data_IF_464216750621
#
_entry.id   IF_464216750621
#
_cell.length_a   1.000
_cell.length_b   1.000
_cell.length_c   1.000
_cell.angle_alpha   90.00
_cell.angle_beta   90.00
_cell.angle_gamma   90.00
#
_symmetry.space_group_name_H-M   'P 1'
#
loop_
_entity.id
_entity.type
_entity.pdbx_description
1 polymer ?
#
# COMPACT_ATOMS: atom_id res chain seq x y z
N UNK A 1 25.53 0.78 15.15
CA UNK A 1 23.71 0.86 15.82
C UNK A 1 23.23 1.68 14.61
N UNK A 2 22.86 1.15 12.89
CA UNK A 2 22.05 2.29 12.11
C UNK A 2 21.31 2.65 12.28
N UNK A 3 20.53 3.77 12.98
CA UNK A 3 19.25 4.43 13.11
C UNK A 3 17.91 4.21 11.88
N UNK A 4 16.79 3.45 12.29
CA UNK A 4 16.07 2.91 11.80
C UNK A 4 15.60 3.85 10.75
N UNK A 5 15.51 4.85 11.31
CA UNK A 5 14.54 6.47 10.92
C UNK A 5 15.14 7.18 9.56
N UNK A 6 16.51 6.65 9.66
CA UNK A 6 17.39 6.82 8.46
C UNK A 6 17.32 5.34 6.94
N UNK A 7 16.84 4.53 7.51
CA UNK A 7 16.92 3.62 6.44
C UNK A 7 15.51 3.70 5.54
N UNK A 8 16.39 3.80 4.36
CA UNK A 8 15.38 4.30 3.10
C UNK A 8 14.95 3.02 2.17
N UNK A 9 14.18 2.80 1.34
CA UNK A 9 13.59 2.20 0.76
C UNK A 9 13.49 2.16 -0.79
N UNK A 10 13.81 1.42 -2.00
CA UNK A 10 13.76 2.01 -3.36
C UNK A 10 11.75 1.77 -3.69
N UNK A 11 11.57 2.23 -4.51
CA UNK A 11 9.97 2.61 -4.50
C UNK A 11 10.04 1.62 -5.60
N UNK A 12 10.69 0.91 -6.58
CA UNK A 12 10.64 -0.53 -7.39
C UNK A 12 10.78 -1.57 -6.36
N UNK A 13 11.19 -1.71 -5.17
CA UNK A 13 11.02 -2.65 -4.10
C UNK A 13 9.12 -2.53 -3.62
N UNK A 14 8.46 -1.42 -3.75
CA UNK A 14 7.44 -1.54 -3.85
C UNK A 14 6.83 -1.74 -4.92
N UNK A 15 6.81 -2.35 -5.60
CA UNK A 15 6.13 -2.55 -6.98
C UNK A 15 4.85 -3.53 -7.16
N UNK A 16 4.30 -4.54 -5.30
CA UNK A 16 2.81 -5.21 -5.43
C UNK A 16 2.22 -4.00 -4.51
N UNK A 17 2.48 -3.37 -3.46
CA UNK A 17 1.94 -2.15 -2.94
C UNK A 17 1.20 -1.18 -4.06
N UNK A 18 2.60 -0.20 -4.76
CA UNK A 18 1.76 0.30 -5.24
C UNK A 18 0.68 0.04 -6.53
N UNK A 19 0.51 -1.71 -7.25
CA UNK A 19 -0.35 -1.74 -7.64
C UNK A 19 -1.55 -2.32 -7.21
N UNK A 20 -0.98 -2.59 -6.12
CA UNK A 20 -2.31 -2.80 -5.25
C UNK A 20 -3.56 -1.60 -5.10
N UNK A 21 -2.45 -0.71 -4.68
CA UNK A 21 -3.28 0.84 -4.37
C UNK A 21 -4.07 1.57 -5.67
N UNK A 22 -3.85 1.14 -7.15
CA UNK A 22 -4.20 1.74 -8.03
C UNK A 22 -5.25 0.39 -8.53
N UNK A 23 -5.35 -0.91 -7.80
CA UNK A 23 -6.50 -2.11 -8.41
C UNK A 23 -7.65 -1.57 -7.16
N UNK A 24 -7.64 -0.82 -5.74
CA UNK A 24 -8.59 0.12 -4.95
C UNK A 24 -8.96 1.04 -5.63
N UNK A 25 -7.93 1.77 -6.07
CA UNK A 25 -8.61 3.48 -6.73
C UNK A 25 -9.25 3.13 -8.35
N UNK A 26 -8.91 1.73 -9.17
CA UNK A 26 -9.77 1.63 -10.12
C UNK A 26 -11.11 1.09 -10.16
N UNK A 27 -11.43 0.30 -8.97
CA UNK A 27 -12.25 -0.49 -8.42
C UNK A 27 -13.23 -0.14 -7.29
N UNK A 28 -12.71 0.80 -6.47
CA UNK A 28 -12.67 1.08 -5.21
C UNK A 28 -14.02 1.72 -5.22
N UNK A 29 -15.45 1.92 -4.95
CA UNK A 29 -16.28 2.98 -4.68
C UNK A 29 -16.44 3.69 -2.92
N UNK A 30 -14.98 4.51 -3.24
CA UNK A 30 -14.81 5.32 -1.81
C UNK A 30 -15.03 6.80 -2.04
N UNK A 31 -14.44 7.05 -1.08
CA UNK A 31 -15.76 8.26 -0.79
C UNK A 31 -13.85 9.98 -0.89
N UNK A 32 -14.67 10.65 -1.19
CA UNK A 32 -13.15 11.65 -1.26
C UNK A 32 -12.10 11.81 -0.30
N UNK A 33 -12.49 11.41 0.88
CA UNK A 33 -11.15 10.98 1.78
C UNK A 33 -10.58 10.45 1.58
N UNK A 34 -10.70 9.29 1.63
CA UNK A 34 -10.02 7.71 0.86
C UNK A 34 -9.24 7.97 -0.61
N UNK A 35 -10.01 9.27 -1.62
CA UNK A 35 -9.59 9.19 -2.55
C UNK A 35 -8.29 9.98 -2.54
N UNK A 36 -8.40 10.77 -1.50
CA UNK A 36 -7.44 11.91 -1.16
C UNK A 36 -6.23 11.39 -0.47
N UNK A 37 -6.14 9.66 0.38
CA UNK A 37 -5.43 9.13 0.28
C UNK A 37 -4.45 8.76 -0.08
N UNK A 38 -5.67 8.33 -1.94
CA UNK A 38 -4.74 7.77 -2.91
C UNK A 38 -3.83 8.27 -3.06
N UNK A 39 -4.24 9.70 -3.52
CA UNK A 39 -3.46 10.68 -4.24
C UNK A 39 -2.01 11.05 -3.34
N UNK A 40 -2.16 11.21 -1.83
CA UNK A 40 -1.17 11.60 -1.20
C UNK A 40 -0.11 10.45 -1.17
N UNK A 41 -0.84 9.10 -1.57
CA UNK A 41 -0.13 7.92 -1.78
C UNK A 41 0.99 7.64 -2.69
N UNK A 42 0.21 8.03 -3.57
CA UNK A 42 1.20 8.20 -5.78
C UNK A 42 2.05 9.48 -5.47
N UNK A 43 1.73 10.03 -4.78
CA UNK A 43 3.09 11.07 -4.76
C UNK A 43 3.92 10.94 -3.71
N UNK A 44 3.92 9.92 -3.12
CA UNK A 44 4.61 9.34 -2.24
C UNK A 44 5.91 8.14 -3.09
N UNK A 45 4.64 7.27 -3.95
CA UNK A 45 5.40 6.94 -4.76
C UNK A 45 6.23 6.97 -6.12
N UNK A 46 6.04 8.30 -6.41
CA UNK A 46 6.60 8.59 -6.93
C UNK A 46 8.10 9.23 -7.04
N UNK A 47 8.60 9.16 -6.15
CA UNK A 47 10.09 9.34 -5.16
C UNK A 47 10.83 7.90 -5.50
N UNK A 48 12.05 7.88 -6.44
CA UNK A 48 12.84 6.64 -6.75
C UNK A 48 13.31 6.24 -5.48
N UNK A 49 13.54 6.68 -4.21
CA UNK A 49 13.28 6.34 -2.75
C UNK A 49 13.03 7.00 -1.63
N UNK A 50 12.30 6.14 -0.72
CA UNK A 50 11.08 6.82 0.34
C UNK A 50 11.61 6.14 1.83
N UNK A 51 11.63 7.01 2.95
CA UNK A 51 12.14 6.46 3.91
C UNK A 51 11.13 4.81 4.31
N UNK A 52 11.81 4.20 5.29
CA UNK A 52 11.01 3.07 5.81
C UNK A 52 9.95 3.30 6.18
N UNK A 53 9.64 4.17 6.97
CA UNK A 53 8.42 5.15 8.21
C UNK A 53 7.22 5.53 6.50
N UNK A 54 7.48 5.65 5.78
CA UNK A 54 7.02 6.18 4.42
C UNK A 54 5.97 4.97 4.30
N UNK A 55 7.23 4.33 3.64
CA UNK A 55 6.75 2.84 3.05
C UNK A 55 5.80 2.01 3.83
N UNK A 56 6.21 1.95 5.43
CA UNK A 56 4.62 1.58 6.39
C UNK A 56 3.65 2.36 6.40
N UNK A 57 3.45 3.69 6.08
CA UNK A 57 2.70 4.44 6.30
C UNK A 57 1.76 3.92 5.02
N UNK A 58 2.57 3.72 3.73
CA UNK A 58 1.58 3.16 2.63
C UNK A 58 1.28 1.75 2.86
N UNK A 59 1.80 1.45 3.26
CA UNK A 59 1.05 -0.54 3.69
C UNK A 59 0.46 -0.38 4.39
N UNK A 60 0.45 0.86 5.70
CA UNK A 60 -1.11 0.82 6.61
C UNK A 60 -2.43 1.45 5.64
N UNK A 61 -2.17 2.04 4.52
CA UNK A 61 -3.28 3.08 4.21
C UNK A 61 -3.98 2.13 3.06
N UNK A 62 -2.84 1.06 2.37
CA UNK A 62 -3.57 0.12 1.65
C UNK A 62 -4.34 -0.61 2.32
N UNK A 63 -4.22 -1.37 3.83
CA UNK A 63 -4.85 -2.09 3.90
C UNK A 63 -6.55 -1.21 4.44
N UNK A 64 -6.44 -0.01 4.39
CA UNK A 64 -7.68 0.81 5.07
C UNK A 64 -7.95 1.08 3.82
N UNK A 65 -7.77 1.13 2.75
CA UNK A 65 -7.93 1.59 1.30
C UNK A 65 -8.89 -0.05 1.29
N UNK A 66 -8.14 -0.92 1.15
CA UNK A 66 -8.60 -1.84 0.99
C UNK A 66 -10.17 -2.67 1.27
N UNK A 67 -9.95 -2.16 3.20
CA UNK A 67 -11.26 -2.34 3.88
C UNK A 67 -12.44 -1.26 3.69
N UNK A 68 -12.23 -0.28 3.11
CA UNK A 68 -13.24 0.95 2.56
C UNK A 68 -13.82 0.70 1.98
N UNK A 69 -13.16 0.09 0.25
CA UNK A 69 -13.64 -0.56 -0.78
C UNK A 69 -14.41 -1.80 -1.10
N UNK A 70 -14.35 -2.54 0.37
CA UNK A 70 -15.50 -3.33 0.71
C UNK A 70 -15.08 -4.84 0.00
N UNK A 71 -16.36 -5.70 0.21
CA UNK A 71 -16.08 -7.00 -0.38
C UNK A 71 -16.59 -7.31 -2.04
N UNK A 72 -17.72 -6.27 -2.36
CA UNK A 72 -17.97 -5.72 -3.46
C UNK A 72 -17.08 -6.03 -4.40
N UNK A 73 -16.09 -4.62 -4.16
CA UNK A 73 -14.99 -4.26 -5.03
C UNK A 73 -14.25 -5.43 -5.41
N UNK A 74 -14.03 -6.55 -4.73
CA UNK A 74 -13.08 -7.87 -4.55
C UNK A 74 -14.18 -8.84 -5.42
N UNK A 75 -15.18 -9.09 -5.46
CA UNK A 75 -16.14 -9.70 -6.45
C UNK A 75 -15.83 -9.24 -7.90
N UNK A 76 -15.66 -8.42 -8.11
CA UNK A 76 -15.79 -7.41 -9.28
C UNK A 76 -14.53 -7.81 -10.19
N UNK A 77 -13.32 -8.29 -9.42
CA UNK A 77 -11.98 -8.15 -9.47
C UNK A 77 -12.07 -9.15 -10.36
N UNK A 78 -11.02 -8.99 -11.73
CA UNK A 78 -10.26 -10.75 -12.53
C UNK A 78 -10.07 -11.07 -11.62
N UNK A 79 -9.47 -12.46 -11.91
CA UNK A 79 -8.14 -13.53 -11.53
C UNK A 79 -7.11 -12.94 -10.97
N UNK A 80 -6.72 -11.86 -12.02
CA UNK A 80 -4.94 -11.51 -12.07
C UNK A 80 -5.49 -10.39 -11.55
N UNK A 81 -6.55 -9.40 -10.99
CA UNK A 81 -6.27 -8.16 -10.18
C UNK A 81 -6.22 -8.62 -8.75
N UNK A 82 -7.00 -9.84 -8.61
CA UNK A 82 -7.20 -9.98 -6.69
C UNK A 82 -5.67 -10.70 -6.92
N UNK A 83 -5.26 -11.34 -7.64
CA UNK A 83 -3.45 -11.89 -7.07
C UNK A 83 -2.72 -10.79 -7.19
N UNK A 84 -3.03 -9.43 -8.18
CA UNK A 84 -2.51 -8.23 -7.81
C UNK A 84 -2.63 -7.56 -6.17
N UNK A 85 -3.93 -7.61 -6.11
CA UNK A 85 -4.44 -7.36 -4.54
C UNK A 85 -3.80 -8.08 -3.46
N UNK A 86 -3.99 -8.96 -3.39
CA UNK A 86 -3.26 -10.15 -2.50
C UNK A 86 -1.73 -9.75 -2.62
N UNK A 87 -1.26 -9.67 -3.57
CA UNK A 87 0.59 -10.06 -3.60
C UNK A 87 0.68 -8.43 -2.58
N UNK A 88 -0.27 -7.34 -3.45
CA UNK A 88 0.00 -5.99 -2.39
C UNK A 88 -0.16 -6.07 -0.56
N UNK A 89 -1.05 -6.84 -0.48
CA UNK A 89 -1.71 -6.52 1.12
C UNK A 89 -0.87 -7.48 1.68
N UNK A 90 -0.44 -8.81 1.47
CA UNK A 90 1.02 -9.15 1.67
C UNK A 90 2.08 -8.83 2.14
N UNK A 91 2.65 -7.87 0.38
CA UNK A 91 3.80 -6.93 0.97
C UNK A 91 3.24 -6.06 1.98
N UNK A 92 2.31 -5.23 1.91
CA UNK A 92 2.09 -4.24 3.43
C UNK A 92 1.76 -5.31 4.70
N UNK A 93 1.80 -6.27 5.11
CA UNK A 93 1.61 -7.26 6.00
C UNK A 93 2.64 -7.32 6.35
N UNK A 94 3.53 -7.95 5.33
CA UNK A 94 5.24 -7.79 5.94
C UNK A 94 6.29 -6.70 6.46
N UNK A 95 5.37 -5.65 5.43
CA UNK A 95 6.00 -4.04 5.57
C UNK A 95 5.93 -3.43 7.53
N UNK A 96 4.45 -3.73 7.48
CA UNK A 96 3.65 -3.66 8.76
C UNK A 96 4.45 -4.39 10.53
N UNK A 97 4.21 -5.82 10.05
CA UNK A 97 4.87 -6.30 10.91
C UNK A 97 6.67 -6.54 11.63
N UNK A 98 7.40 -6.26 10.57
CA UNK A 98 8.68 -5.60 10.40
C UNK A 98 8.89 -4.40 11.41
N UNK A 99 7.76 -3.44 11.32
CA UNK A 99 7.79 -2.83 12.58
C UNK A 99 7.56 -3.10 13.78
N UNK A 100 6.67 -4.50 14.03
CA UNK A 100 6.46 -4.88 15.47
C UNK A 100 7.77 -5.20 16.37
N UNK A 101 8.55 -6.53 15.38
CA UNK A 101 9.17 -6.88 16.13
C UNK A 101 10.62 -6.26 16.18
N UNK A 102 10.62 -4.50 15.82
CA UNK A 102 11.86 -3.79 16.52
C UNK A 102 11.64 -3.35 18.02
N UNK A 103 10.89 -3.71 18.88
CA UNK A 103 10.68 -3.14 20.28
C UNK A 103 11.54 -4.51 21.15
#
# INVERSE_FOLDING_TARGET
MGDPYLRSVRTAELTALARAIRIVDDHGDLNHRYEALIDDSQVVLDSNRIRLTQARGLAKRLVVLAKAAGTEMRAQLTRTERDVLDAGLAQADGLIRTADSGA
#
